data_IF_976513194330
#
_entry.id   IF_976513194330
#
_cell.length_a   1.000
_cell.length_b   1.000
_cell.length_c   1.000
_cell.angle_alpha   90.00
_cell.angle_beta   90.00
_cell.angle_gamma   90.00
#
_symmetry.space_group_name_H-M   'P 1'
#
loop_
_entity.id
_entity.type
_entity.pdbx_description
1 polymer ?
#
# COMPACT_ATOMS: atom_id res chain seq x y z
N UNK A 1 -16.10 47.95 -4.88
CA UNK A 1 -15.06 47.56 -3.66
C UNK A 1 -14.83 45.98 -4.12
N UNK A 2 -13.67 45.95 -4.09
CA UNK A 2 -13.08 44.62 -3.80
C UNK A 2 -13.21 43.62 -2.31
N UNK A 3 -14.42 42.63 -3.07
CA UNK A 3 -14.67 41.48 -1.99
C UNK A 3 -12.97 41.06 -1.75
N UNK A 4 -12.94 41.29 -0.44
CA UNK A 4 -11.76 40.53 0.42
C UNK A 4 -11.67 38.97 0.54
N UNK A 5 -11.34 38.21 -0.34
CA UNK A 5 -10.99 37.35 -0.64
C UNK A 5 -10.25 36.49 0.50
N UNK A 6 -10.74 36.27 1.22
CA UNK A 6 -10.00 35.37 2.05
C UNK A 6 -10.07 33.61 2.04
N UNK A 7 -8.96 34.10 0.42
CA UNK A 7 -8.62 32.85 0.24
C UNK A 7 -6.95 32.40 0.23
N UNK A 8 -7.45 31.27 1.34
CA UNK A 8 -5.83 30.39 1.78
C UNK A 8 -6.29 30.16 3.46
N UNK A 9 -7.13 29.71 4.18
CA UNK A 9 -6.63 28.91 5.20
C UNK A 9 -5.77 28.16 5.02
N UNK A 10 -4.62 28.06 4.08
CA UNK A 10 -3.29 27.31 4.57
C UNK A 10 -3.57 26.68 5.36
N UNK A 11 -3.36 24.76 5.14
CA UNK A 11 -3.20 24.67 6.94
C UNK A 11 -1.68 24.75 6.99
N UNK A 12 -1.05 25.01 8.20
CA UNK A 12 0.19 24.77 8.61
C UNK A 12 0.96 23.55 7.82
N UNK A 13 2.38 23.75 7.64
CA UNK A 13 3.19 22.59 6.63
C UNK A 13 3.15 21.57 7.95
N UNK A 14 2.74 21.87 8.79
CA UNK A 14 3.00 20.79 10.42
C UNK A 14 2.14 19.58 10.44
N UNK A 15 0.88 20.24 9.85
CA UNK A 15 -0.35 19.66 9.69
C UNK A 15 -0.15 18.32 8.43
N UNK A 16 0.12 18.93 7.35
CA UNK A 16 0.43 18.26 6.13
C UNK A 16 1.59 17.24 6.67
N UNK A 17 2.35 17.65 6.99
CA UNK A 17 3.61 16.57 7.22
C UNK A 17 3.18 15.55 8.28
N UNK A 18 2.69 15.72 9.11
CA UNK A 18 1.52 14.80 10.12
C UNK A 18 0.93 14.07 9.37
N UNK A 19 0.26 14.52 8.29
CA UNK A 19 -0.52 13.64 7.65
C UNK A 19 0.11 12.81 6.63
N UNK A 20 1.03 13.29 5.84
CA UNK A 20 2.11 11.95 5.15
C UNK A 20 2.76 11.35 6.04
N UNK A 21 3.22 11.59 7.22
CA UNK A 21 3.77 10.51 8.26
C UNK A 21 2.75 9.23 8.66
N UNK A 22 1.79 10.12 8.81
CA UNK A 22 0.56 8.98 9.57
C UNK A 22 0.41 8.09 8.09
N UNK A 23 0.15 8.75 6.75
CA UNK A 23 -0.25 7.79 5.81
C UNK A 23 0.75 6.73 5.62
N UNK A 24 1.83 7.15 5.69
CA UNK A 24 3.46 5.99 5.50
C UNK A 24 3.48 5.13 6.71
N UNK A 25 2.87 5.40 7.80
CA UNK A 25 2.85 3.98 8.96
C UNK A 25 1.95 3.22 9.08
N UNK A 26 0.77 3.41 8.42
CA UNK A 26 -0.16 3.03 8.08
C UNK A 26 -0.40 1.66 6.57
N UNK A 27 0.27 2.29 5.71
CA UNK A 27 0.45 1.07 4.64
C UNK A 27 1.38 0.29 5.00
N UNK A 28 0.94 -1.08 5.12
CA UNK A 28 2.31 -2.61 4.72
C UNK A 28 3.30 -2.06 3.75
N UNK A 29 2.64 -1.86 2.41
CA UNK A 29 3.21 -1.76 1.81
C UNK A 29 4.45 -0.70 1.86
N UNK A 30 4.18 0.44 2.28
CA UNK A 30 4.63 1.87 2.39
C UNK A 30 5.59 1.30 3.36
N UNK A 31 5.54 0.21 4.52
CA UNK A 31 6.58 -0.10 5.53
C UNK A 31 7.42 -1.14 5.06
N UNK A 32 7.21 -1.69 3.92
CA UNK A 32 8.49 -2.99 3.50
C UNK A 32 8.89 -2.38 2.36
N UNK A 33 8.67 -1.76 1.46
CA UNK A 33 9.18 -1.00 0.80
C UNK A 33 9.61 0.16 0.57
N UNK A 34 10.71 1.02 0.36
CA UNK A 34 10.89 2.66 0.18
C UNK A 34 10.63 3.21 -0.49
N UNK A 35 10.07 4.37 -0.31
CA UNK A 35 9.28 5.68 -1.31
C UNK A 35 10.63 6.06 -2.11
N UNK A 36 10.30 6.19 -3.31
CA UNK A 36 10.93 6.76 -4.65
C UNK A 36 10.45 7.71 -5.11
N UNK A 37 11.74 9.18 -4.92
CA UNK A 37 11.34 10.50 -5.23
C UNK A 37 11.02 10.19 -6.81
N UNK A 38 9.75 10.17 -7.43
CA UNK A 38 9.09 10.53 -8.87
C UNK A 38 8.44 12.06 -9.55
N UNK A 39 8.87 12.34 -10.36
CA UNK A 39 8.49 13.37 -11.37
C UNK A 39 6.70 13.07 -11.62
N UNK A 40 6.18 14.28 -11.72
CA UNK A 40 4.58 14.01 -12.10
C UNK A 40 4.93 13.22 -13.26
N UNK A 41 3.67 12.47 -13.83
CA UNK A 41 3.01 11.73 -15.07
C UNK A 41 3.71 10.14 -15.03
N UNK A 42 3.91 9.83 -16.22
CA UNK A 42 4.14 8.32 -16.25
C UNK A 42 5.50 8.19 -16.30
N UNK A 43 6.20 7.31 -15.68
CA UNK A 43 7.63 7.32 -15.67
C UNK A 43 7.97 5.39 -16.00
N UNK A 44 8.82 5.45 -17.12
CA UNK A 44 9.28 4.01 -17.74
C UNK A 44 10.83 3.60 -16.71
N UNK A 45 10.25 2.54 -16.19
CA UNK A 45 11.72 1.78 -15.99
C UNK A 45 12.19 0.56 -16.85
N UNK A 46 13.18 0.34 -16.73
CA UNK A 46 13.63 -0.29 -17.66
C UNK A 46 14.11 -1.88 -16.54
N UNK A 47 13.31 -3.03 -17.02
CA UNK A 47 13.60 -4.08 -16.33
C UNK A 47 14.39 -4.85 -17.40
N UNK A 48 15.95 -5.75 -16.82
CA UNK A 48 16.10 -7.00 -17.46
C UNK A 48 15.83 -7.77 -17.51
N UNK A 49 14.94 -8.65 -18.45
CA UNK A 49 14.37 -9.59 -18.65
C UNK A 49 15.08 -10.57 -18.97
N UNK A 50 16.31 -10.51 -19.49
CA UNK A 50 17.07 -11.99 -19.84
C UNK A 50 18.62 -11.32 -19.38
N UNK A 51 19.15 -12.03 -18.45
CA UNK A 51 20.68 -11.67 -18.10
C UNK A 51 21.23 -12.32 -19.27
N UNK A 52 22.61 -11.76 -19.70
CA UNK A 52 23.22 -12.66 -20.96
C UNK A 52 24.03 -13.61 -20.05
N UNK A 53 24.57 -14.49 -20.94
CA UNK A 53 24.90 -15.52 -20.13
C UNK A 53 25.98 -16.10 -20.36
N UNK A 54 27.15 -16.56 -19.99
CA UNK A 54 28.56 -16.99 -20.18
C UNK A 54 28.85 -18.30 -21.03
N UNK A 55 29.51 -18.58 -22.00
CA UNK A 55 29.64 -19.08 -23.00
C UNK A 55 31.24 -20.00 -22.75
N UNK A 56 31.62 -21.59 -22.92
CA UNK A 56 32.93 -22.13 -22.88
C UNK A 56 33.22 -21.93 -24.56
N UNK A 57 34.07 -21.28 -24.81
CA UNK A 57 34.31 -21.45 -26.09
C UNK A 57 35.83 -22.06 -26.12
N UNK A 58 36.45 -22.82 -27.04
CA UNK A 58 37.52 -24.12 -26.88
C UNK A 58 38.27 -23.01 -27.87
N UNK A 59 39.73 -23.30 -27.56
CA UNK A 59 40.73 -22.63 -28.78
C UNK A 59 40.48 -22.71 -30.18
N UNK A 60 40.31 -21.23 -30.86
CA UNK A 60 40.22 -20.88 -31.93
C UNK A 60 38.75 -21.13 -32.53
N UNK A 61 37.54 -21.35 -31.70
CA UNK A 61 35.90 -21.48 -31.82
C UNK A 61 35.77 -19.90 -32.22
N UNK A 62 34.30 -20.10 -32.42
CA UNK A 62 33.54 -18.64 -32.91
C UNK A 62 33.04 -18.49 -31.46
N UNK A 63 32.44 -17.31 -31.57
CA UNK A 63 32.31 -16.46 -29.98
C UNK A 63 30.47 -16.32 -31.11
N UNK A 64 29.67 -16.94 -29.98
CA UNK A 64 27.97 -16.60 -29.91
C UNK A 64 28.03 -15.56 -28.70
N UNK A 65 26.80 -14.81 -30.17
CA UNK A 65 26.29 -13.11 -29.45
C UNK A 65 25.64 -13.88 -27.92
N UNK A 66 25.40 -13.29 -27.04
CA UNK A 66 24.47 -13.63 -26.19
C UNK A 66 22.90 -12.52 -26.38
N UNK A 67 21.81 -13.04 -26.14
CA UNK A 67 21.19 -12.21 -26.32
C UNK A 67 20.76 -11.51 -24.86
N UNK A 68 20.51 -10.21 -25.13
CA UNK A 68 20.24 -9.47 -23.75
C UNK A 68 18.58 -8.86 -23.89
N UNK A 69 17.75 -8.92 -23.18
CA UNK A 69 16.24 -8.23 -23.10
C UNK A 69 16.11 -7.78 -22.10
N UNK A 70 15.39 -6.64 -22.46
CA UNK A 70 15.20 -5.58 -21.44
C UNK A 70 13.38 -5.21 -21.78
N UNK A 71 12.61 -5.29 -20.94
CA UNK A 71 11.21 -4.75 -20.59
C UNK A 71 11.08 -3.19 -19.91
N UNK A 72 9.90 -2.73 -20.77
CA UNK A 72 9.73 -1.45 -20.13
C UNK A 72 8.61 -1.46 -19.32
N UNK A 73 8.81 -1.07 -17.88
CA UNK A 73 7.54 -0.87 -17.16
C UNK A 73 7.26 0.47 -16.62
N UNK A 74 5.88 0.94 -16.84
CA UNK A 74 5.67 2.09 -16.53
C UNK A 74 4.64 2.21 -15.40
N UNK A 75 5.56 3.55 -14.45
CA UNK A 75 4.56 3.39 -13.28
C UNK A 75 3.56 5.04 -13.51
N UNK A 76 2.51 4.35 -13.67
CA UNK A 76 1.15 5.29 -13.97
C UNK A 76 0.73 6.50 -12.35
N UNK A 77 0.67 7.68 -12.46
CA UNK A 77 0.06 8.33 -11.27
C UNK A 77 -1.20 7.98 -10.97
N UNK A 78 -1.60 7.59 -10.01
CA UNK A 78 -3.45 7.31 -9.36
C UNK A 78 -3.38 8.90 -8.45
N UNK A 79 -4.23 9.29 -8.60
CA UNK A 79 -5.00 10.60 -7.78
C UNK A 79 -5.49 9.73 -6.75
N UNK A 80 -5.56 10.24 -5.33
CA UNK A 80 -6.11 9.97 -4.32
C UNK A 80 -6.87 10.95 -3.77
N UNK A 81 -8.12 10.74 -2.82
CA UNK A 81 -8.69 12.13 -2.28
C UNK A 81 -9.40 11.30 -1.13
N UNK A 82 -9.45 12.40 -0.43
CA UNK A 82 -10.64 12.24 1.12
C UNK A 82 -11.58 13.41 0.96
N UNK A 83 -12.27 13.89 1.41
CA UNK A 83 -13.18 14.67 1.49
C UNK A 83 -14.07 14.74 2.52
N UNK A 84 -14.14 14.96 3.65
CA UNK A 84 -14.31 15.61 5.13
C UNK A 84 -15.30 16.48 4.92
N UNK A 85 -16.22 16.60 5.59
CA UNK A 85 -17.59 18.01 5.89
C UNK A 85 -17.62 18.34 7.11
N UNK A 86 -17.11 19.36 7.50
CA UNK A 86 -16.84 19.96 9.20
C UNK A 86 -18.38 21.38 9.02
N UNK A 87 -18.98 21.19 9.90
CA UNK A 87 -20.06 22.32 9.82
C UNK A 87 -19.50 23.46 10.81
N UNK A 88 -19.86 24.80 9.90
CA UNK A 88 -19.37 26.04 10.51
C UNK A 88 -19.09 25.95 12.06
N UNK A 89 -20.15 25.73 12.88
CA UNK A 89 -20.17 25.78 14.15
C UNK A 89 -18.82 25.22 14.83
N UNK A 90 -18.51 24.41 14.29
CA UNK A 90 -17.66 24.26 14.93
C UNK A 90 -15.82 24.83 14.10
N UNK A 91 -16.27 25.27 13.34
CA UNK A 91 -15.12 26.81 12.80
C UNK A 91 -14.89 27.65 13.87
N UNK A 92 -16.35 28.72 14.26
CA UNK A 92 -16.96 29.08 15.51
C UNK A 92 -16.46 29.36 16.71
N UNK A 93 -16.04 27.88 17.07
CA UNK A 93 -15.84 27.30 18.37
C UNK A 93 -14.52 27.67 18.78
N UNK A 94 -13.65 27.59 20.04
CA UNK A 94 -12.68 28.17 20.69
C UNK A 94 -11.42 27.26 19.85
N UNK A 95 -10.21 28.12 19.77
CA UNK A 95 -9.24 28.19 18.63
C UNK A 95 -8.88 26.69 19.10
N UNK A 96 -8.63 26.37 20.74
CA UNK A 96 -8.13 25.28 20.68
C UNK A 96 -8.78 24.10 20.02
N UNK A 97 -10.00 23.92 20.59
CA UNK A 97 -11.06 23.30 20.02
C UNK A 97 -11.41 23.02 18.59
N UNK A 98 -11.29 24.05 17.77
CA UNK A 98 -11.03 23.87 15.89
C UNK A 98 -9.49 22.97 15.93
N UNK A 99 -8.22 23.48 16.83
CA UNK A 99 -7.17 22.99 16.32
C UNK A 99 -7.05 21.14 16.94
N UNK A 100 -7.68 20.63 17.60
CA UNK A 100 -7.79 19.19 18.04
C UNK A 100 -8.67 18.63 16.95
N UNK A 101 -10.16 19.19 16.49
CA UNK A 101 -10.81 18.87 15.37
C UNK A 101 -9.83 18.64 14.02
N UNK A 102 -9.49 19.87 13.58
CA UNK A 102 -8.38 19.77 12.56
C UNK A 102 -7.11 19.07 12.42
N UNK A 103 -6.66 18.17 14.04
CA UNK A 103 -5.97 17.79 14.01
C UNK A 103 -6.17 15.76 13.77
N UNK A 104 -7.34 15.88 14.07
CA UNK A 104 -8.13 14.60 14.08
C UNK A 104 -8.51 13.73 12.45
N UNK A 105 -9.28 14.93 12.17
CA UNK A 105 -9.48 15.09 10.54
C UNK A 105 -8.22 14.82 9.89
N UNK A 106 -7.03 15.31 10.29
CA UNK A 106 -5.72 15.18 9.57
C UNK A 106 -5.32 13.92 9.17
N UNK A 107 -5.56 13.44 10.57
CA UNK A 107 -4.80 12.19 11.17
C UNK A 107 -5.77 11.32 10.40
N UNK A 108 -6.79 11.19 10.18
CA UNK A 108 -8.02 10.30 9.44
C UNK A 108 -7.58 9.90 8.22
N UNK A 109 -7.61 11.96 7.66
CA UNK A 109 -7.38 11.62 6.03
C UNK A 109 -5.54 10.96 5.83
N UNK A 110 -4.90 10.91 6.76
CA UNK A 110 -3.35 10.41 6.61
C UNK A 110 -3.38 8.73 6.28
N UNK A 111 -4.12 8.40 7.74
CA UNK A 111 -5.17 6.69 7.74
C UNK A 111 -5.46 5.97 6.19
N UNK A 112 -6.65 7.09 5.71
CA UNK A 112 -7.22 6.78 4.62
C UNK A 112 -6.23 6.63 3.68
N UNK A 113 -5.88 7.96 3.42
CA UNK A 113 -4.70 7.80 2.25
C UNK A 113 -3.48 6.37 2.25
N UNK A 114 -3.08 6.26 3.17
CA UNK A 114 -1.83 5.20 3.44
C UNK A 114 -2.72 3.82 3.09
N UNK A 115 -4.06 3.65 3.76
CA UNK A 115 -5.02 2.35 3.42
C UNK A 115 -4.82 2.16 1.88
N UNK A 116 -5.26 3.41 1.33
CA UNK A 116 -5.94 3.48 -0.21
C UNK A 116 -4.36 3.15 -0.95
N UNK A 117 -3.28 3.13 -0.94
CA UNK A 117 -1.84 3.16 -1.14
C UNK A 117 -2.04 1.52 -1.29
N UNK A 118 -2.31 0.30 -0.13
CA UNK A 118 -1.98 -0.68 0.06
C UNK A 118 -3.50 -1.62 -0.85
N UNK A 119 -4.45 -0.74 -0.77
CA UNK A 119 -6.03 -1.19 -1.52
C UNK A 119 -5.50 -1.14 -3.04
N UNK A 120 -4.87 -0.10 -3.42
CA UNK A 120 -4.66 0.18 -5.33
C UNK A 120 -3.47 -0.86 -5.34
N UNK A 121 -2.31 -0.78 -4.75
CA UNK A 121 -1.17 -1.71 -4.88
C UNK A 121 -1.47 -2.79 -4.89
N UNK A 122 -2.16 -3.78 -3.90
CA UNK A 122 -2.71 -5.10 -3.64
C UNK A 122 -3.51 -5.37 -4.79
N UNK A 123 -4.50 -4.70 -4.53
CA UNK A 123 -6.23 -5.52 -4.97
C UNK A 123 -6.54 -4.45 -6.47
N UNK A 124 -5.49 -3.52 -6.73
CA UNK A 124 -6.01 -2.82 -8.18
C UNK A 124 -7.62 -1.75 -7.90
N UNK A 125 -8.24 -2.12 -6.30
CA UNK A 125 -9.37 -1.56 -6.48
C UNK A 125 -9.63 -0.10 -5.78
N UNK A 126 -10.81 0.49 -6.26
CA UNK A 126 -10.87 2.11 -5.31
C UNK A 126 -11.38 1.95 -4.15
N UNK A 127 -10.71 2.49 -3.62
CA UNK A 127 -10.53 2.44 -2.16
C UNK A 127 -12.54 2.72 -1.18
N UNK A 128 -12.80 3.87 -2.05
CA UNK A 128 -14.22 4.26 -1.69
C UNK A 128 -15.21 3.23 -1.67
N UNK A 129 -15.25 2.62 -3.03
CA UNK A 129 -16.31 1.47 -3.84
C UNK A 129 -16.16 -0.11 -3.81
N UNK A 130 -15.25 0.62 -2.96
CA UNK A 130 -14.57 -1.66 -2.95
C UNK A 130 -14.55 -2.50 -4.40
N UNK A 131 -14.27 -2.22 -5.28
CA UNK A 131 -14.80 -1.74 -6.95
C UNK A 131 -13.32 -2.04 -7.82
N UNK A 132 -13.05 -3.00 -8.40
CA UNK A 132 -11.97 -2.97 -9.43
C UNK A 132 -11.88 -1.84 -10.43
N UNK A 133 -10.88 -0.59 -10.01
CA UNK A 133 -10.52 0.62 -10.46
C UNK A 133 -9.71 0.13 -12.05
N UNK A 134 -10.65 0.68 -13.03
CA UNK A 134 -10.04 0.66 -14.93
C UNK A 134 -8.50 1.41 -14.90
N UNK A 135 -8.22 2.13 -14.00
CA UNK A 135 -7.15 3.00 -14.04
C UNK A 135 -5.80 2.29 -13.87
N UNK A 136 -6.08 1.13 -12.79
CA UNK A 136 -4.59 0.70 -12.29
C UNK A 136 -4.68 -0.71 -13.17
N UNK A 137 -2.89 -0.91 -14.32
CA UNK A 137 -3.91 -2.11 -14.69
C UNK A 137 -3.18 -3.47 -13.76
N UNK A 138 -1.92 -3.20 -13.14
CA UNK A 138 -1.50 -4.34 -12.34
C UNK A 138 -1.20 -4.08 -11.25
N UNK A 139 -1.75 -5.59 -9.97
CA UNK A 139 -1.37 -5.64 -8.53
C UNK A 139 -0.61 -6.54 -8.01
N UNK A 140 -0.83 -6.29 -6.97
CA UNK A 140 0.14 -7.50 -6.48
C UNK A 140 -0.70 -8.98 -6.05
N UNK A 141 -2.46 -8.72 -6.12
CA UNK A 141 -3.18 -10.08 -6.45
C UNK A 141 -3.01 -10.54 -7.58
N UNK A 142 -2.46 -9.95 -8.89
CA UNK A 142 -2.24 -10.69 -10.15
C UNK A 142 -0.77 -11.61 -10.17
N UNK A 143 0.07 -11.74 -8.74
CA UNK A 143 1.20 -12.40 -8.83
C UNK A 143 0.15 -14.01 -9.43
N UNK A 144 1.18 -14.80 -9.85
CA UNK A 144 0.55 -16.18 -10.56
C UNK A 144 1.03 -17.18 -8.86
N UNK A 145 1.95 -17.27 -8.25
CA UNK A 145 2.47 -17.96 -7.40
C UNK A 145 1.92 -17.68 -6.11
N UNK A 146 1.22 -18.60 -5.56
CA UNK A 146 0.61 -19.06 -4.40
C UNK A 146 0.69 -20.08 -3.40
N UNK A 147 0.83 -19.66 -2.20
CA UNK A 147 0.85 -21.06 -1.41
C UNK A 147 -0.49 -20.94 -0.57
N UNK A 148 -1.28 -21.67 -0.53
CA UNK A 148 -2.50 -22.13 0.09
C UNK A 148 -2.46 -22.57 1.47
N UNK A 149 -2.75 -22.19 2.67
CA UNK A 149 -3.22 -22.42 3.89
C UNK A 149 -3.66 -23.72 4.20
N UNK A 150 -3.28 -24.58 4.53
CA UNK A 150 -3.75 -26.03 5.04
C UNK A 150 -3.85 -25.91 6.76
N UNK A 151 -5.09 -25.99 6.73
CA UNK A 151 -5.36 -26.02 7.91
C UNK A 151 -5.17 -24.64 9.07
N UNK A 152 -4.52 -25.07 9.86
CA UNK A 152 -3.59 -24.21 11.15
C UNK A 152 -2.51 -23.86 10.94
N UNK A 153 -1.93 -24.39 9.59
CA UNK A 153 -0.24 -24.64 9.63
C UNK A 153 0.07 -23.28 8.89
N UNK A 154 0.22 -21.95 9.48
CA UNK A 154 0.82 -20.93 9.07
C UNK A 154 1.73 -20.48 8.40
N UNK A 155 2.72 -21.30 9.32
CA UNK A 155 4.13 -21.18 9.14
C UNK A 155 4.59 -21.73 7.92
N UNK A 156 3.98 -23.11 7.49
CA UNK A 156 4.42 -24.12 6.09
C UNK A 156 3.60 -23.24 4.95
N UNK A 157 2.68 -22.43 5.22
CA UNK A 157 2.26 -21.48 3.94
C UNK A 157 2.92 -20.36 3.78
N UNK A 158 3.91 -19.84 4.88
CA UNK A 158 4.59 -18.53 4.59
C UNK A 158 5.58 -19.15 3.66
N UNK A 159 6.39 -20.43 4.64
CA UNK A 159 7.82 -20.91 3.98
C UNK A 159 7.56 -21.87 2.25
N UNK A 160 6.78 -21.71 1.90
CA UNK A 160 6.01 -22.51 0.86
C UNK A 160 5.91 -20.91 0.15
N UNK A 161 5.36 -20.79 0.25
CA UNK A 161 4.90 -18.83 -0.40
C UNK A 161 7.07 -18.34 -0.92
N UNK A 162 7.54 -18.74 0.45
CA UNK A 162 9.18 -18.14 0.26
C UNK A 162 9.71 -18.69 -0.89
N UNK A 163 9.41 -20.57 -0.77
CA UNK A 163 10.36 -21.34 -1.69
C UNK A 163 9.99 -20.66 -3.08
N UNK A 164 8.45 -20.23 -2.83
CA UNK A 164 8.11 -19.97 -4.80
C UNK A 164 8.95 -18.85 -4.90
N UNK A 165 9.01 -17.52 -4.23
CA UNK A 165 9.95 -16.09 -4.79
C UNK A 165 11.48 -16.74 -4.82
N UNK A 166 12.15 -17.46 -3.96
CA UNK A 166 13.36 -18.37 -4.26
C UNK A 166 13.44 -18.94 -5.40
N UNK A 167 12.71 -20.10 -6.05
CA UNK A 167 12.10 -20.52 -7.31
C UNK A 167 12.79 -19.67 -8.07
N UNK A 168 12.12 -18.56 -8.33
CA UNK A 168 11.82 -17.42 -9.54
C UNK A 168 13.03 -16.56 -9.47
N UNK A 169 14.36 -17.30 -8.41
CA UNK A 169 15.38 -16.17 -8.30
C UNK A 169 15.95 -15.03 -7.64
N UNK A 170 14.19 -14.57 -6.86
CA UNK A 170 14.50 -13.57 -5.96
C UNK A 170 14.58 -13.91 -4.35
N UNK A 171 14.88 -12.74 -3.72
CA UNK A 171 15.46 -12.95 -2.54
C UNK A 171 13.90 -12.59 -1.57
N UNK A 172 13.32 -13.13 -0.44
CA UNK A 172 12.38 -12.48 0.26
C UNK A 172 12.41 -11.46 1.36
N UNK A 173 12.19 -10.49 0.93
CA UNK A 173 12.74 -9.32 1.91
C UNK A 173 11.67 -9.28 2.90
N UNK A 174 10.60 -9.46 2.57
CA UNK A 174 9.71 -9.08 3.78
C UNK A 174 8.50 -10.17 3.63
N UNK A 175 7.28 -9.54 4.45
CA UNK A 175 5.97 -10.40 4.50
C UNK A 175 4.85 -9.03 4.45
N UNK A 176 3.82 -8.85 3.75
CA UNK A 176 2.64 -8.45 4.23
C UNK A 176 1.56 -9.39 5.25
N UNK A 177 1.53 -9.11 5.72
CA UNK A 177 0.28 -9.93 6.79
C UNK A 177 -0.90 -9.56 7.02
N UNK A 178 -1.79 -9.98 7.24
CA UNK A 178 -3.58 -9.69 7.37
C UNK A 178 -3.16 -10.17 9.41
N UNK A 179 -4.17 -9.57 9.73
CA UNK A 179 -4.47 -9.73 11.28
C UNK A 179 -4.72 -11.13 11.60
N UNK A 180 -5.12 -11.50 10.81
CA UNK A 180 -5.72 -13.05 11.04
C UNK A 180 -4.64 -14.36 11.06
N UNK A 181 -3.57 -13.89 9.65
CA UNK A 181 -1.96 -14.42 9.86
C UNK A 181 -1.30 -14.26 10.98
N UNK A 182 -1.22 -12.84 11.31
CA UNK A 182 -0.40 -12.74 12.51
C UNK A 182 -0.70 -13.46 13.82
N UNK A 183 -1.92 -13.29 13.94
CA UNK A 183 -2.52 -13.94 15.23
C UNK A 183 -2.44 -15.27 15.02
N UNK A 184 -2.56 -15.87 14.07
CA UNK A 184 -2.35 -17.63 13.51
C UNK A 184 -1.15 -17.91 13.96
N UNK A 185 -0.24 -17.81 13.32
CA UNK A 185 1.40 -17.51 13.58
C UNK A 185 1.33 -17.47 15.50
N UNK A 186 0.89 -16.66 16.26
CA UNK A 186 0.92 -16.46 17.89
C UNK A 186 0.10 -17.48 18.25
N UNK A 187 -0.61 -17.84 17.97
CA UNK A 187 -1.33 -18.94 18.71
C UNK A 187 -0.74 -20.64 17.81
N UNK A 188 -0.14 -20.65 16.90
CA UNK A 188 0.39 -22.14 16.74
C UNK A 188 1.35 -22.79 18.17
N UNK A 189 1.02 -24.23 18.34
CA UNK A 189 1.10 -24.76 18.89
C UNK A 189 1.48 -25.86 18.43
N UNK A 190 3.11 -27.01 19.25
CA UNK A 190 3.68 -28.08 19.20
C UNK A 190 2.56 -29.43 19.37
N UNK A 191 2.82 -30.71 19.08
CA UNK A 191 2.15 -31.73 19.79
C UNK A 191 1.99 -31.08 21.28
N UNK A 192 3.01 -30.92 21.91
CA UNK A 192 2.79 -31.09 23.52
C UNK A 192 1.74 -29.77 24.48
N UNK A 193 1.33 -29.20 22.89
CA UNK A 193 0.68 -27.68 23.28
C UNK A 193 1.63 -26.71 24.00
N UNK A 194 2.71 -26.66 23.69
CA UNK A 194 3.71 -25.46 23.84
C UNK A 194 3.47 -24.59 22.69
N UNK A 195 3.66 -22.91 22.83
CA UNK A 195 3.72 -22.09 21.98
C UNK A 195 5.21 -22.26 21.07
N UNK A 196 4.83 -22.27 19.80
CA UNK A 196 5.99 -22.55 18.65
C UNK A 196 6.95 -21.53 18.67
N UNK A 197 6.28 -20.09 19.15
CA UNK A 197 6.55 -18.88 18.59
C UNK A 197 6.23 -18.25 20.17
N UNK A 198 6.67 -18.40 20.85
CA UNK A 198 6.23 -17.60 22.02
C UNK A 198 6.92 -16.09 22.30
N UNK A 199 8.01 -15.55 21.28
CA UNK A 199 8.24 -14.55 21.08
C UNK A 199 6.87 -13.40 20.19
N UNK A 200 5.97 -13.98 19.83
CA UNK A 200 5.07 -13.41 19.02
C UNK A 200 3.94 -12.93 20.02
N UNK A 201 3.66 -11.83 20.48
CA UNK A 201 2.33 -11.03 21.27
C UNK A 201 1.20 -11.22 20.46
N UNK A 202 0.19 -11.28 21.73
CA UNK A 202 -1.47 -11.46 20.69
C UNK A 202 -1.66 -9.59 20.19
N UNK A 203 -0.59 -8.80 21.17
CA UNK A 203 -1.22 -7.43 21.08
C UNK A 203 0.05 -6.35 20.26
N UNK A 204 0.36 -6.88 19.13
CA UNK A 204 1.78 -6.18 18.89
C UNK A 204 1.81 -6.99 17.68
N UNK A 205 1.65 -6.76 16.58
CA UNK A 205 1.99 -6.97 15.05
C UNK A 205 3.51 -7.65 15.00
N UNK A 206 3.33 -9.02 14.20
CA UNK A 206 4.86 -9.39 13.95
C UNK A 206 5.59 -8.51 13.36
N UNK A 207 6.63 -8.23 13.77
CA UNK A 207 7.77 -6.90 13.14
C UNK A 207 8.74 -7.87 12.24
N UNK A 208 9.06 -8.82 12.35
CA UNK A 208 10.10 -9.74 11.77
C UNK A 208 9.73 -11.12 12.07
N UNK A 209 9.76 -12.11 10.70
CA UNK A 209 8.88 -13.51 10.61
C UNK A 209 10.63 -13.83 10.02
N UNK A 210 11.07 -14.81 10.52
CA UNK A 210 12.22 -15.64 9.83
C UNK A 210 12.97 -14.99 8.85
N UNK A 211 13.84 -13.82 9.75
CA UNK A 211 14.76 -12.99 8.97
C UNK A 211 14.07 -11.79 7.81
N UNK A 212 12.53 -12.58 7.49
CA UNK A 212 11.91 -11.17 6.66
C UNK A 212 11.22 -9.85 7.97
N UNK A 213 11.28 -8.78 7.30
CA UNK A 213 10.90 -7.79 7.63
C UNK A 213 8.95 -7.66 7.96
N UNK A 214 8.42 -7.77 8.99
CA UNK A 214 6.55 -8.36 8.32
C UNK A 214 5.97 -6.74 9.08
N UNK A 215 4.53 -6.58 8.30
CA UNK A 215 4.13 -5.50 8.30
C UNK A 215 2.54 -6.05 8.47
N UNK A 216 1.54 -5.68 9.69
CA UNK A 216 1.06 -6.05 9.52
C UNK A 216 -0.51 -4.68 9.47
N UNK A 217 -1.48 -5.67 8.22
CA UNK A 217 -2.45 -4.46 7.97
C UNK A 217 -3.52 -5.03 7.63
N UNK A 218 -5.03 -4.83 7.88
CA UNK A 218 -6.17 -5.45 7.72
C UNK A 218 -6.49 -5.07 5.95
N UNK A 219 -5.82 -4.32 5.62
CA UNK A 219 -5.73 -4.08 3.94
C UNK A 219 -5.06 -5.33 3.14
N UNK A 220 -3.80 -5.90 4.00
CA UNK A 220 -3.58 -7.17 2.36
C UNK A 220 -5.46 -8.02 2.12
N UNK A 221 -6.16 -8.01 3.67
CA UNK A 221 -7.14 -9.15 3.15
C UNK A 221 -8.04 -8.47 2.16
N UNK A 222 -7.95 -7.05 2.15
CA UNK A 222 -8.88 -6.29 1.13
C UNK A 222 -10.09 -6.51 1.73
N UNK A 223 -10.85 -6.52 3.24
CA UNK A 223 -11.82 -6.65 4.11
C UNK A 223 -12.90 -5.62 3.51
N UNK A 224 -12.25 -4.37 3.11
CA UNK A 224 -13.26 -3.24 2.76
C UNK A 224 -13.55 -3.20 0.92
N UNK A 225 -13.29 -4.42 0.55
CA UNK A 225 -13.61 -4.42 -1.21
C UNK A 225 -14.76 -5.13 -1.10
N UNK A 226 -15.67 -5.11 -2.00
CA UNK A 226 -17.01 -5.20 -2.62
C UNK A 226 -17.07 -6.64 -2.19
N UNK A 227 -15.86 -7.43 -3.05
CA UNK A 227 -15.84 -8.92 -2.72
C UNK A 227 -14.29 -9.18 -2.16
N UNK A 228 -14.47 -9.46 -0.78
CA UNK A 228 -13.21 -9.97 -0.03
C UNK A 228 -12.66 -10.86 -0.56
N UNK A 229 -10.95 -10.41 -0.47
CA UNK A 229 -9.62 -11.82 -1.37
C UNK A 229 -9.66 -12.71 -0.60
N UNK A 230 -9.39 -13.47 -0.73
CA UNK A 230 -8.63 -14.18 -0.61
C UNK A 230 -7.62 -14.47 0.21
N UNK A 231 -6.65 -13.81 0.04
CA UNK A 231 -5.19 -13.17 0.05
C UNK A 231 -5.31 -12.93 1.94
N UNK A 232 -3.94 -13.88 2.35
CA UNK A 232 -4.07 -13.49 3.55
C UNK A 232 -2.58 -12.83 4.15
N UNK A 233 -1.94 -13.12 3.33
CA UNK A 233 -0.51 -12.79 3.97
C UNK A 233 0.08 -12.75 1.85
N UNK A 234 1.02 -11.53 1.84
CA UNK A 234 1.84 -11.33 0.78
C UNK A 234 3.55 -11.61 1.25
N UNK A 235 4.71 -12.83 0.79
CA UNK A 235 5.83 -12.71 0.69
C UNK A 235 6.74 -12.26 -0.05
N UNK A 236 7.26 -11.75 -0.73
CA UNK A 236 8.34 -11.18 -1.82
C UNK A 236 9.46 -10.37 -1.54
N UNK A 237 10.00 -10.07 -2.64
CA UNK A 237 11.12 -8.84 -2.34
C UNK A 237 10.45 -7.42 -2.96
N UNK A 238 10.06 -6.34 -1.94
CA UNK A 238 9.15 -5.83 -1.73
C UNK A 238 10.29 -4.08 -2.65
N UNK A 239 11.56 -4.54 -2.84
CA UNK A 239 12.27 -3.90 -3.67
C UNK A 239 11.76 -3.86 -5.19
N UNK A 240 11.10 -5.08 -5.79
CA UNK A 240 10.30 -5.14 -6.70
C UNK A 240 9.18 -4.28 -7.17
N UNK A 241 8.30 -3.91 -6.11
CA UNK A 241 7.35 -2.79 -5.84
C UNK A 241 7.75 -1.33 -5.57
N UNK A 242 7.41 -0.71 -6.22
CA UNK A 242 8.23 0.93 -6.85
C UNK A 242 6.54 1.97 -6.69
N UNK A 243 6.72 2.54 -5.55
CA UNK A 243 6.05 3.87 -5.41
C UNK A 243 6.72 4.79 -4.94
N UNK A 244 5.98 5.85 -4.68
CA UNK A 244 5.92 7.12 -4.97
C UNK A 244 5.20 8.64 -4.75
N UNK A 245 5.52 9.49 -3.74
CA UNK A 245 4.56 10.71 -3.93
C UNK A 245 5.26 11.48 -5.47
N UNK A 246 4.67 11.72 -6.06
CA UNK A 246 4.50 12.44 -7.26
C UNK A 246 4.34 14.04 -7.01
N UNK A 247 3.08 14.50 -6.28
CA UNK A 247 2.66 15.30 -5.70
C UNK A 247 2.44 15.24 -4.18
N UNK A 248 2.76 16.41 -3.15
CA UNK A 248 2.77 16.57 -1.92
C UNK A 248 1.15 16.44 -1.72
N UNK A 249 1.00 16.47 -0.60
CA UNK A 249 -0.50 16.09 0.32
C UNK A 249 -0.68 17.77 0.61
N UNK A 250 -1.68 17.97 -0.61
CA UNK A 250 -2.43 19.45 -0.14
C UNK A 250 -3.48 19.31 0.68
N UNK A 251 -3.99 19.69 1.63
CA UNK A 251 -5.08 20.01 2.48
C UNK A 251 -5.43 21.30 2.53
N UNK A 252 -6.56 21.72 1.83
CA UNK A 252 -7.23 22.76 1.88
C UNK A 252 -8.90 22.57 2.11
N UNK A 253 -8.99 24.17 2.64
CA UNK A 253 -10.67 24.16 2.16
C UNK A 253 -11.43 24.32 1.49
N UNK A 254 -12.59 24.12 0.97
CA UNK A 254 -13.81 24.46 0.22
C UNK A 254 -15.03 25.39 1.07
N UNK A 255 -14.87 26.07 0.54
CA UNK A 255 -16.47 26.97 1.67
C UNK A 255 -17.60 26.89 0.65
N UNK A 256 -17.44 26.50 -0.57
CA UNK A 256 -18.42 26.49 -1.45
C UNK A 256 -18.79 25.59 -2.51
N UNK A 257 -19.90 25.40 -3.09
CA UNK A 257 -20.45 23.95 -3.70
C UNK A 257 -20.54 23.08 -3.56
N UNK A 258 -20.66 22.26 -4.08
CA UNK A 258 -20.85 20.39 -3.58
C UNK A 258 -19.59 19.37 -4.52
N UNK A 259 -18.58 19.62 -3.38
CA UNK A 259 -17.36 19.06 -3.72
C UNK A 259 -17.66 17.75 -3.90
N UNK A 260 -18.74 16.57 -3.26
CA UNK A 260 -19.24 15.52 -2.84
C UNK A 260 -20.40 15.06 -3.29
N UNK A 261 -21.31 15.41 -3.64
CA UNK A 261 -22.39 15.01 -4.53
C UNK A 261 -23.58 15.19 -2.90
N UNK A 262 -23.55 15.81 -1.61
CA UNK A 262 -24.28 15.41 -0.65
C UNK A 262 -24.95 17.05 -0.88
N UNK A 263 -25.09 17.98 -1.50
CA UNK A 263 -25.61 18.91 -1.34
C UNK A 263 -24.42 20.62 -0.93
N UNK A 264 -25.01 21.52 -1.53
CA UNK A 264 -23.82 22.82 -1.53
C UNK A 264 -23.86 23.42 -0.16
N UNK A 265 -22.90 23.31 0.00
CA UNK A 265 -21.98 23.99 1.26
C UNK A 265 -22.31 25.13 2.22
N UNK A 266 -22.87 26.15 1.53
CA UNK A 266 -23.42 26.95 2.06
C UNK A 266 -24.90 26.80 2.53
N UNK A 267 -25.36 25.70 1.55
CA UNK A 267 -26.58 26.12 2.09
C UNK A 267 -26.93 25.16 3.02
N UNK A 268 -26.09 24.22 3.67
CA UNK A 268 -25.54 23.62 4.21
C UNK A 268 -25.15 23.83 6.04
N UNK A 269 -24.70 24.94 5.88
CA UNK A 269 -23.47 25.85 6.93
C UNK A 269 -22.61 24.75 6.58
N UNK A 270 -21.86 24.63 6.02
CA UNK A 270 -20.71 23.35 6.06
C UNK A 270 -19.44 23.94 5.47
N UNK A 271 -18.36 23.12 5.86
CA UNK A 271 -17.28 23.58 4.99
C UNK A 271 -16.33 21.77 4.99
N UNK A 272 -15.93 22.02 3.47
CA UNK A 272 -15.56 20.77 3.05
C UNK A 272 -13.75 20.79 3.00
N UNK A 273 -13.31 20.17 3.97
CA UNK A 273 -11.60 19.82 3.78
C UNK A 273 -10.96 18.58 3.14
N UNK A 274 -10.87 18.68 2.28
CA UNK A 274 -9.99 18.08 1.31
C UNK A 274 -8.45 17.65 1.41
N UNK A 275 -8.09 16.67 1.28
CA UNK A 275 -7.03 16.53 1.32
C UNK A 275 -6.40 15.58 -0.20
N UNK A 276 -5.49 15.52 -1.14
CA UNK A 276 -5.25 15.03 -2.16
C UNK A 276 -3.94 14.24 -1.74
N UNK A 277 -3.66 13.14 -2.69
CA UNK A 277 -2.31 12.99 -2.79
C UNK A 277 -2.17 12.17 -4.03
N UNK A 278 -0.88 12.34 -4.78
CA UNK A 278 -1.06 11.66 -6.24
C UNK A 278 0.52 10.55 -6.45
N UNK A 279 -0.17 9.28 -6.10
CA UNK A 279 0.61 8.34 -6.00
C UNK A 279 1.55 7.79 -7.50
N UNK A 280 2.60 7.46 -7.66
CA UNK A 280 3.33 6.84 -8.74
C UNK A 280 3.12 5.49 -8.36
N UNK A 281 2.35 4.30 -8.44
CA UNK A 281 2.82 2.67 -8.48
C UNK A 281 3.25 2.27 -9.43
N UNK A 282 4.18 1.38 -9.55
CA UNK A 282 4.31 0.33 -10.55
C UNK A 282 5.24 -0.80 -9.72
N UNK A 283 4.80 -1.97 -10.65
CA UNK A 283 5.43 -3.53 -10.15
C UNK A 283 6.39 -3.71 -11.29
N UNK A 284 7.32 -4.03 -10.89
CA UNK A 284 8.69 -4.24 -11.78
C UNK A 284 8.74 -5.90 -12.32
N UNK A 285 8.14 -7.03 -11.36
CA UNK A 285 7.92 -7.90 -11.45
C UNK A 285 6.75 -8.89 -10.62
N UNK A 286 6.26 -9.19 -11.13
CA UNK A 286 5.35 -9.75 -10.40
C UNK A 286 5.69 -11.41 -10.20
N UNK A 287 6.55 -12.19 -10.32
CA UNK A 287 7.29 -13.62 -10.23
C UNK A 287 8.45 -13.21 -8.81
N UNK A 288 8.48 -11.84 -8.35
CA UNK A 288 8.85 -11.56 -6.99
C UNK A 288 8.44 -12.14 -5.91
N UNK A 289 6.75 -11.60 -6.33
CA UNK A 289 5.86 -11.87 -4.84
C UNK A 289 4.83 -13.71 -5.14
N UNK A 290 4.65 -13.95 -4.08
CA UNK A 290 3.86 -14.80 -3.68
C UNK A 290 3.02 -14.32 -2.87
N UNK A 291 1.49 -15.12 -2.94
CA UNK A 291 0.73 -14.95 -2.45
C UNK A 291 0.36 -16.12 -1.52
N UNK A 292 0.23 -16.26 0.29
CA UNK A 292 -0.41 -16.97 0.98
C UNK A 292 -2.43 -16.66 0.54
N UNK A 293 -2.54 -17.63 0.99
CA UNK A 293 -4.30 -17.51 0.48
C UNK A 293 -4.88 -19.17 1.22
N UNK A 294 -6.08 -18.46 1.32
CA UNK A 294 -6.98 -19.07 2.59
C UNK A 294 -7.57 -20.37 1.88
N UNK A 295 -7.44 -21.57 2.39
CA UNK A 295 -8.20 -22.63 1.38
C UNK A 295 -9.49 -21.80 1.04
N UNK A 296 -9.59 -22.82 -0.67
CA UNK A 296 -11.21 -22.78 -0.74
C UNK A 296 -11.99 -23.37 0.19
N UNK A 297 -12.83 -23.06 0.50
CA UNK A 297 -14.27 -23.12 1.62
C UNK A 297 -14.92 -24.66 0.82
#
# INVERSE_FOLDING_TARGET
MAALITSNFTMPQEYAAGVFKKAQSTSALAQLSGAMPQKFGKTNVMVLTSAPKAEIVAEGGEKSPTPTAYANKTISPIKLQVTARVSNEVMWADEDYQMGILSDVGENCGIALGRALDIVGIHKANPLTGAVAASVTEGLCDATDKAQLAGTKFDEAIEAASGLVIANGYTPTGIACDPALSFGLATMRDTTGRRIYPELGYGQGVASFEGMTAAVSDTVSGKELTKASDIIGLVGQFDAFRWGVQREIAMHTIEFGDPDGLGDLQRLNQVAIRAEIVYGIGILDLKAFAKVVKAAA
#
